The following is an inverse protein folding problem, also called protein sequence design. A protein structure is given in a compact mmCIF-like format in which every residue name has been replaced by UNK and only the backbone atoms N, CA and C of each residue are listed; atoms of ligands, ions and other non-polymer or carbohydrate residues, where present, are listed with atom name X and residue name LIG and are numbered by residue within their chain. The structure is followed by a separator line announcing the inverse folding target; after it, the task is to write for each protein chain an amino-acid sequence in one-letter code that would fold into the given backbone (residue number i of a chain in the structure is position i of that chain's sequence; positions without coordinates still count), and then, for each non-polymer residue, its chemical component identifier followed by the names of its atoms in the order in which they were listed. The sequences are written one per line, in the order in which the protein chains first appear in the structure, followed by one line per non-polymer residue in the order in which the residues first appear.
data_IF_282422884226
#
_entry.id   IF_282422884226
#
_cell.length_a   1.000
_cell.length_b   1.000
_cell.length_c   1.000
_cell.angle_alpha   90.00
_cell.angle_beta   90.00
_cell.angle_gamma   90.00
#
_symmetry.space_group_name_H-M   'P 1'
#
loop_
_entity.id
_entity.type
_entity.pdbx_description
1 polymer ?
#
# COMPACT_ATOMS: atom_id res chain seq x y z
N UNK A 1 7.31 -7.57 -20.64
CA UNK A 1 7.79 -6.12 -20.56
C UNK A 1 7.24 -4.75 -20.18
N UNK A 2 6.37 -4.30 -20.80
CA UNK A 2 5.22 -3.14 -20.83
C UNK A 2 4.81 -3.37 -19.32
N UNK A 3 4.64 -4.17 -18.60
CA UNK A 3 4.49 -4.14 -16.86
C UNK A 3 5.21 -3.93 -15.87
N UNK A 4 6.53 -4.11 -16.20
CA UNK A 4 7.65 -3.48 -15.64
C UNK A 4 8.01 -2.69 -15.43
N UNK A 5 7.91 -1.73 -17.27
CA UNK A 5 7.88 0.09 -17.13
C UNK A 5 7.00 0.69 -16.18
N UNK A 6 5.71 0.40 -16.29
CA UNK A 6 4.94 1.21 -15.13
C UNK A 6 5.04 1.58 -13.97
N UNK A 7 6.00 0.42 -13.10
CA UNK A 7 6.40 0.26 -12.29
C UNK A 7 7.50 1.44 -12.04
N UNK A 8 8.35 1.57 -13.01
CA UNK A 8 9.72 2.80 -12.99
C UNK A 8 9.10 4.15 -12.77
N UNK A 9 7.79 4.20 -13.44
CA UNK A 9 7.40 5.06 -13.97
C UNK A 9 6.49 5.84 -12.92
N UNK A 10 6.04 5.13 -12.07
CA UNK A 10 4.75 5.54 -11.49
C UNK A 10 4.94 6.27 -10.04
N UNK A 11 6.38 6.10 -9.70
CA UNK A 11 7.22 6.65 -8.57
C UNK A 11 7.76 7.58 -8.29
N UNK A 12 7.85 8.75 -9.56
CA UNK A 12 8.90 9.71 -9.47
C UNK A 12 8.36 10.71 -8.52
N UNK A 13 8.98 10.40 -6.58
CA UNK A 13 9.07 11.31 -5.56
C UNK A 13 9.52 12.31 -5.64
N UNK A 14 10.09 13.22 -7.37
CA UNK A 14 10.57 14.88 -7.71
C UNK A 14 9.34 15.43 -7.76
N UNK A 15 9.58 16.47 -7.03
CA UNK A 15 9.56 17.89 -7.24
C UNK A 15 9.05 18.00 -8.62
N UNK A 16 8.43 17.71 -9.74
CA UNK A 16 8.40 18.20 -10.79
C UNK A 16 6.97 18.65 -11.59
N UNK A 17 6.84 20.29 -11.52
CA UNK A 17 5.62 20.48 -11.91
C UNK A 17 5.65 20.90 -13.65
N UNK A 18 5.27 19.92 -14.53
CA UNK A 18 4.77 20.23 -15.42
C UNK A 18 3.29 20.61 -16.06
N UNK A 19 2.85 21.80 -16.00
CA UNK A 19 1.67 22.06 -16.14
C UNK A 19 1.36 21.38 -17.94
N UNK A 20 0.13 20.60 -18.12
CA UNK A 20 0.34 20.05 -19.45
C UNK A 20 -0.89 21.54 -20.57
N UNK A 21 -0.10 22.23 -21.06
CA UNK A 21 -0.79 23.39 -22.00
C UNK A 21 -1.85 22.73 -22.83
N UNK A 22 -2.96 23.78 -23.11
CA UNK A 22 -4.41 23.40 -23.66
C UNK A 22 -4.12 22.49 -24.83
N UNK A 23 -2.58 22.98 -25.64
CA UNK A 23 -2.56 22.48 -26.95
C UNK A 23 -2.30 20.68 -26.48
N UNK A 24 -1.45 20.40 -25.57
CA UNK A 24 -1.20 19.23 -25.22
C UNK A 24 -2.12 18.08 -24.50
N UNK A 25 -3.45 18.82 -24.04
CA UNK A 25 -4.69 18.08 -23.15
C UNK A 25 -5.60 18.05 -24.96
N UNK A 26 -5.15 18.88 -25.66
CA UNK A 26 -6.28 18.34 -27.22
C UNK A 26 -5.79 17.61 -27.76
N UNK A 27 -3.74 17.62 -28.52
CA UNK A 27 -3.64 16.79 -28.84
C UNK A 27 -3.41 15.03 -28.01
N UNK A 28 -3.48 15.06 -26.66
CA UNK A 28 -3.41 13.83 -26.10
C UNK A 28 -4.73 13.03 -25.34
N UNK A 29 -5.95 14.11 -25.50
CA UNK A 29 -7.32 13.54 -24.43
C UNK A 29 -8.11 13.71 -26.01
N UNK A 30 -8.80 12.75 -25.89
CA UNK A 30 -10.14 12.59 -26.32
C UNK A 30 -11.25 12.11 -26.00
N UNK A 31 -12.60 13.26 -25.67
CA UNK A 31 -13.53 12.93 -25.41
C UNK A 31 -14.81 12.39 -26.09
N UNK A 32 -14.89 10.54 -25.38
CA UNK A 32 -15.73 9.78 -26.10
C UNK A 32 -17.50 9.98 -25.73
N UNK A 33 -17.32 10.42 -24.81
CA UNK A 33 -18.65 10.42 -24.11
C UNK A 33 -18.94 11.61 -22.74
N UNK A 34 -20.15 11.74 -22.47
CA UNK A 34 -19.95 12.80 -20.71
C UNK A 34 -18.93 12.21 -19.56
N UNK A 35 -18.63 10.63 -19.96
CA UNK A 35 -18.29 10.18 -18.44
C UNK A 35 -17.00 9.47 -19.06
N UNK A 36 -16.30 9.47 -20.52
CA UNK A 36 -15.25 8.62 -21.37
C UNK A 36 -14.68 9.49 -21.78
N UNK A 37 -12.88 9.77 -21.27
CA UNK A 37 -12.28 10.64 -21.89
C UNK A 37 -11.46 9.45 -22.29
N UNK A 38 -10.45 9.32 -23.80
CA UNK A 38 -9.76 8.48 -23.62
C UNK A 38 -8.43 9.19 -24.10
N UNK A 39 -6.52 8.33 -23.40
CA UNK A 39 -5.82 9.41 -23.13
C UNK A 39 -4.85 8.35 -24.68
N UNK A 40 -3.77 8.52 -25.23
CA UNK A 40 -2.82 8.58 -26.38
C UNK A 40 -1.25 8.30 -25.40
N UNK A 41 -1.83 9.17 -24.02
CA UNK A 41 -0.48 8.90 -23.04
C UNK A 41 -0.20 7.62 -22.42
N UNK A 42 0.76 7.16 -22.30
CA UNK A 42 1.19 5.71 -21.56
C UNK A 42 1.28 6.19 -20.06
N UNK A 43 1.63 6.81 -19.81
CA UNK A 43 1.60 7.26 -18.39
C UNK A 43 1.01 8.80 -17.85
N UNK A 44 -0.09 8.85 -17.04
CA UNK A 44 -0.84 10.30 -16.77
C UNK A 44 -0.06 10.65 -16.00
N UNK A 45 0.42 9.73 -15.33
CA UNK A 45 1.38 10.49 -14.20
C UNK A 45 1.92 11.54 -14.37
N UNK A 46 3.11 11.28 -15.64
CA UNK A 46 3.85 12.39 -16.05
C UNK A 46 3.05 13.72 -16.29
N UNK A 47 1.24 13.47 -16.57
CA UNK A 47 1.23 14.93 -17.08
C UNK A 47 0.07 15.45 -16.26
N UNK A 48 -0.21 14.50 -15.13
CA UNK A 48 -1.69 15.18 -14.31
C UNK A 48 -0.79 15.96 -12.88
N UNK A 49 -0.45 17.16 -12.84
CA UNK A 49 0.26 17.84 -12.00
C UNK A 49 -0.38 19.32 -11.60
N UNK A 50 -1.61 18.68 -11.65
CA UNK A 50 -2.42 19.98 -11.16
C UNK A 50 -2.19 19.71 -9.52
N UNK A 51 -1.20 20.65 -8.41
CA UNK A 51 -1.56 20.51 -7.18
C UNK A 51 -3.06 20.49 -6.92
N UNK A 52 -3.46 19.54 -6.34
CA UNK A 52 -4.97 19.45 -5.53
C UNK A 52 -4.91 20.69 -4.62
N UNK A 53 -5.96 21.51 -4.43
CA UNK A 53 -6.53 22.38 -3.37
C UNK A 53 -5.71 22.03 -2.34
N UNK A 54 -5.37 22.57 -0.99
CA UNK A 54 -5.44 22.09 0.04
C UNK A 54 -7.09 21.94 0.99
N UNK A 55 -7.46 20.76 0.40
CA UNK A 55 -8.73 20.18 1.19
C UNK A 55 -8.28 19.08 1.63
N UNK A 56 -9.51 18.55 2.64
CA UNK A 56 -9.28 16.96 3.55
C UNK A 56 -9.85 16.24 2.27
N UNK A 57 -9.18 15.32 2.40
CA UNK A 57 -9.72 14.01 1.58
C UNK A 57 -10.43 12.86 2.55
N UNK A 58 -11.10 12.17 1.87
CA UNK A 58 -11.19 11.08 3.08
C UNK A 58 -11.81 9.80 1.80
N UNK A 59 -11.21 8.70 1.33
CA UNK A 59 -12.50 7.40 0.97
C UNK A 59 -13.09 6.73 1.33
N UNK A 60 -13.67 6.30 0.04
CA UNK A 60 -14.43 5.32 0.99
C UNK A 60 -15.10 3.95 -0.27
N UNK A 61 -14.75 3.11 0.42
CA UNK A 61 -14.96 2.31 -0.39
C UNK A 61 -16.61 1.82 -1.22
N UNK A 62 -17.00 1.53 -2.18
CA UNK A 62 -18.33 1.47 -2.64
C UNK A 62 -19.43 0.42 -1.83
N UNK A 63 -18.90 -0.40 -0.84
CA UNK A 63 -19.52 -1.51 -0.72
C UNK A 63 -19.32 -0.93 1.12
N UNK A 64 -18.69 -0.36 1.37
CA UNK A 64 -18.81 0.65 3.06
C UNK A 64 -19.43 1.54 3.14
N UNK A 65 -19.90 1.80 4.47
CA UNK A 65 -20.61 3.34 4.48
C UNK A 65 -19.82 3.91 5.54
N UNK A 66 -20.22 5.26 5.96
CA UNK A 66 -19.73 6.12 7.20
C UNK A 66 -21.02 6.41 8.27
N UNK A 67 -20.50 6.89 9.44
CA UNK A 67 -21.69 7.06 10.27
C UNK A 67 -21.99 8.57 9.90
N UNK A 68 -23.03 9.16 9.85
CA UNK A 68 -23.33 10.64 9.59
C UNK A 68 -22.62 11.54 9.84
N UNK A 69 -21.76 11.54 10.98
CA UNK A 69 -21.29 12.41 11.59
C UNK A 69 -19.59 12.53 11.36
N UNK A 70 -19.08 11.42 10.78
CA UNK A 70 -17.87 10.95 10.36
C UNK A 70 -16.74 12.36 9.50
N UNK A 71 -17.32 12.51 8.77
CA UNK A 71 -16.39 13.33 7.77
C UNK A 71 -16.69 15.08 8.93
N UNK A 72 -17.61 15.85 9.59
CA UNK A 72 -17.81 16.49 10.37
C UNK A 72 -16.86 16.29 11.76
N UNK A 73 -16.46 15.19 12.55
CA UNK A 73 -15.52 14.81 13.18
C UNK A 73 -14.16 15.00 12.94
N UNK A 74 -13.74 14.56 11.77
CA UNK A 74 -12.53 13.86 10.83
C UNK A 74 -12.11 16.02 10.95
N UNK A 75 -12.94 16.75 9.96
CA UNK A 75 -13.10 17.93 9.68
C UNK A 75 -12.64 18.90 11.49
N UNK A 76 -13.34 18.77 12.34
CA UNK A 76 -13.11 19.66 13.24
C UNK A 76 -12.07 19.20 14.28
N UNK A 77 -11.19 18.19 14.00
CA UNK A 77 -10.52 17.73 14.50
C UNK A 77 -9.13 18.18 13.83
N UNK A 78 -8.94 17.77 12.23
CA UNK A 78 -8.24 18.59 11.30
C UNK A 78 -8.27 20.06 11.70
N UNK A 79 -8.97 20.62 12.02
CA UNK A 79 -8.79 21.90 11.87
C UNK A 79 -8.21 22.97 13.16
N UNK A 80 -8.15 21.48 13.96
CA UNK A 80 -7.13 22.05 15.31
C UNK A 80 -5.90 21.74 15.03
N UNK A 81 -4.61 22.50 15.41
CA UNK A 81 -3.43 22.58 15.30
C UNK A 81 -2.51 22.22 14.29
N UNK A 82 -3.24 22.40 12.72
CA UNK A 82 -2.60 21.67 11.43
C UNK A 82 -2.36 20.22 11.63
N UNK A 83 -3.19 19.32 11.78
CA UNK A 83 -2.85 18.37 11.66
C UNK A 83 -3.42 17.77 10.35
N UNK A 84 -2.63 16.92 9.76
CA UNK A 84 -1.86 16.41 8.72
C UNK A 84 -3.12 15.06 8.49
N UNK A 85 -3.12 14.54 9.42
CA UNK A 85 -4.49 13.06 9.31
C UNK A 85 -4.88 13.07 10.30
N UNK A 86 -6.22 13.02 10.05
CA UNK A 86 -7.04 12.25 11.64
C UNK A 86 -7.22 11.10 10.74
N UNK A 87 -7.31 10.07 11.89
CA UNK A 87 -8.12 8.69 11.54
C UNK A 87 -9.19 8.45 12.54
N UNK A 88 -10.09 7.47 12.34
CA UNK A 88 -11.07 7.03 13.36
C UNK A 88 -10.97 5.15 13.46
N UNK A 89 -11.42 4.99 14.14
CA UNK A 89 -11.82 3.23 14.80
C UNK A 89 -13.31 3.03 13.70
N UNK A 90 -13.45 1.42 13.31
CA UNK A 90 -14.04 0.92 12.35
C UNK A 90 -15.12 -0.27 13.17
N UNK A 91 -16.19 -0.11 12.40
CA UNK A 91 -17.27 -1.14 12.87
C UNK A 91 -17.17 -2.66 12.00
N UNK A 92 -17.36 -3.56 12.30
CA UNK A 92 -17.21 -5.22 11.04
C UNK A 92 -18.43 -5.44 11.09
N UNK A 93 -19.43 -4.89 10.20
CA UNK A 93 -20.66 -5.48 9.84
C UNK A 93 -20.79 -7.12 9.62
N UNK A 94 -21.07 -7.77 9.76
CA UNK A 94 -21.52 -9.41 9.20
C UNK A 94 -22.68 -9.45 8.39
N UNK A 95 -22.53 -9.03 7.03
CA UNK A 95 -23.69 -9.04 6.49
C UNK A 95 -24.77 -10.08 6.22
N UNK A 96 -24.15 -11.49 6.18
CA UNK A 96 -24.71 -13.12 6.30
C UNK A 96 -25.93 -12.73 7.02
N UNK A 97 -25.07 -12.44 8.75
CA UNK A 97 -25.71 -12.55 10.00
C UNK A 97 -26.21 -11.67 10.46
N UNK A 98 -26.12 -10.59 9.72
CA UNK A 98 -27.09 -8.98 9.74
C UNK A 98 -26.40 -8.17 11.11
N UNK A 99 -25.11 -8.80 11.80
CA UNK A 99 -24.62 -8.33 12.93
C UNK A 99 -23.64 -7.49 13.29
N UNK A 100 -23.31 -7.01 13.92
CA UNK A 100 -21.93 -6.09 14.12
C UNK A 100 -21.22 -6.94 14.91
N UNK A 101 -19.70 -7.06 14.75
CA UNK A 101 -18.96 -8.07 15.71
C UNK A 101 -18.57 -6.77 16.59
N UNK A 102 -18.11 -7.91 17.75
CA UNK A 102 -18.04 -6.64 19.07
C UNK A 102 -16.72 -5.97 18.81
N UNK A 103 -16.29 -6.84 18.06
CA UNK A 103 -14.57 -5.89 18.10
C UNK A 103 -13.45 -6.44 16.30
N UNK A 104 -13.86 -4.83 15.93
CA UNK A 104 -12.95 -5.06 14.43
C UNK A 104 -11.92 -5.41 14.24
N UNK A 105 -11.44 -6.81 13.18
CA UNK A 105 -10.42 -7.18 13.37
C UNK A 105 -9.49 -6.47 12.62
N UNK A 106 -9.68 -6.05 11.30
CA UNK A 106 -8.89 -5.02 10.53
C UNK A 106 -9.25 -3.27 11.10
N UNK A 107 -9.35 -3.11 12.69
CA UNK A 107 -9.09 -1.95 13.04
C UNK A 107 -7.67 -1.91 13.42
N UNK A 108 -6.72 -1.33 12.78
CA UNK A 108 -5.10 -1.02 12.86
C UNK A 108 -5.17 -0.36 14.36
N UNK A 109 -5.64 0.50 14.33
CA UNK A 109 -6.00 2.00 15.10
C UNK A 109 -6.19 1.26 16.62
N UNK A 110 -6.85 0.03 17.35
CA UNK A 110 -7.64 -0.21 18.30
C UNK A 110 -6.43 -0.56 19.31
N UNK A 111 -5.18 -1.02 18.75
CA UNK A 111 -4.32 -1.20 19.72
C UNK A 111 -2.96 0.02 20.00
N UNK A 112 -3.37 1.27 19.12
CA UNK A 112 -2.34 2.29 19.54
C UNK A 112 -2.39 3.07 20.36
N UNK A 113 -1.52 2.93 20.84
CA UNK A 113 -1.49 3.73 22.21
C UNK A 113 -0.96 5.00 22.24
N UNK A 114 -0.37 5.91 21.28
CA UNK A 114 0.62 6.75 20.70
C UNK A 114 -0.40 7.31 18.88
N UNK A 115 -1.31 7.83 19.53
CA UNK A 115 -2.32 8.26 18.18
C UNK A 115 -2.59 9.71 18.41
N UNK A 116 -2.29 10.69 19.14
CA UNK A 116 -2.53 12.11 19.11
C UNK A 116 -1.57 13.08 19.30
N UNK A 117 -1.59 13.99 18.02
CA UNK A 117 -0.51 15.15 18.15
C UNK A 117 0.60 14.32 17.86
N UNK A 118 0.98 13.50 16.86
CA UNK A 118 2.51 12.39 17.09
C UNK A 118 2.54 12.99 15.57
N UNK A 119 4.12 12.42 14.81
CA UNK A 119 4.38 12.58 13.74
C UNK A 119 4.33 10.95 12.94
N UNK A 120 4.20 11.05 11.71
CA UNK A 120 4.48 9.88 11.08
C UNK A 120 5.52 8.92 11.39
N UNK A 121 6.56 9.16 11.53
CA UNK A 121 7.68 8.21 12.58
C UNK A 121 7.12 7.92 13.94
N UNK A 122 7.22 9.10 14.38
CA UNK A 122 7.16 8.16 15.90
C UNK A 122 5.94 7.63 16.00
N UNK A 123 4.92 7.49 15.23
CA UNK A 123 3.29 7.26 15.03
C UNK A 123 3.78 5.64 15.23
N UNK A 124 4.87 4.71 13.96
CA UNK A 124 5.40 3.52 13.61
C UNK A 124 6.05 3.22 14.37
N UNK A 125 7.20 3.81 15.05
CA UNK A 125 8.32 3.60 16.58
C UNK A 125 7.45 3.48 17.46
N UNK A 126 6.61 4.65 17.60
CA UNK A 126 6.36 4.20 19.27
C UNK A 126 5.23 3.06 19.47
N UNK A 127 4.02 2.97 18.29
CA UNK A 127 3.30 1.91 18.18
C UNK A 127 3.82 -0.09 17.97
N UNK A 128 5.72 0.59 17.38
CA UNK A 128 6.11 -0.70 16.78
C UNK A 128 5.26 -1.68 15.74
N UNK A 129 4.87 -0.52 14.91
CA UNK A 129 4.63 -1.04 13.56
C UNK A 129 5.03 -1.22 12.62
N UNK A 130 5.04 -2.66 12.35
CA UNK A 130 5.63 -3.16 10.58
C UNK A 130 4.86 -3.60 9.49
N UNK A 131 3.61 -3.55 9.77
CA UNK A 131 2.84 -3.51 8.84
C UNK A 131 1.72 -2.68 8.72
N UNK A 132 1.43 -1.78 7.63
CA UNK A 132 0.88 -0.62 7.72
C UNK A 132 -0.16 -0.42 6.67
N UNK A 133 -1.59 -0.36 7.05
CA UNK A 133 -2.59 -0.35 5.32
C UNK A 133 -3.12 1.34 5.69
N UNK A 134 -3.64 2.45 4.95
CA UNK A 134 -4.27 3.82 5.21
C UNK A 134 -5.43 3.97 3.68
N UNK A 135 -6.29 3.94 3.77
CA UNK A 135 -7.08 4.67 2.96
C UNK A 135 -8.16 4.97 2.86
N UNK A 136 -8.95 4.47 3.77
CA UNK A 136 -10.51 4.54 4.09
C UNK A 136 -10.87 4.40 5.46
N UNK A 137 -9.65 4.46 6.29
CA UNK A 137 -9.88 4.59 7.73
C UNK A 137 -9.72 6.04 8.69
N UNK A 138 -9.65 7.06 7.59
CA UNK A 138 -9.54 8.52 7.98
C UNK A 138 -9.77 9.57 6.81
N UNK A 139 -9.47 10.84 7.35
CA UNK A 139 -9.19 11.86 6.64
C UNK A 139 -7.71 12.33 6.41
N UNK A 140 -7.13 12.91 5.56
CA UNK A 140 -6.20 13.29 5.41
C UNK A 140 -6.24 15.11 4.72
N UNK A 141 -4.75 15.37 4.77
CA UNK A 141 -4.72 17.33 3.67
C UNK A 141 -4.41 16.36 2.25
N UNK A 142 -4.65 16.96 1.76
CA UNK A 142 -4.33 16.89 0.02
C UNK A 142 -2.80 17.33 -0.55
N UNK A 143 -2.22 18.19 0.35
CA UNK A 143 -0.77 18.73 0.20
C UNK A 143 0.39 17.47 0.42
N UNK A 144 -0.44 16.82 1.15
CA UNK A 144 0.51 15.36 1.29
C UNK A 144 0.95 14.41 -0.70
N UNK A 145 -0.29 15.02 -1.02
CA UNK A 145 -0.51 13.99 -2.28
C UNK A 145 0.71 14.66 -3.19
N UNK A 146 0.62 15.62 -2.97
CA UNK A 146 0.97 16.83 -4.12
C UNK A 146 2.53 17.34 -3.67
N UNK A 147 2.98 17.48 -2.55
CA UNK A 147 4.40 17.32 -2.02
C UNK A 147 5.60 15.84 -2.54
N UNK A 148 5.04 14.79 -2.56
CA UNK A 148 5.16 13.59 -3.09
C UNK A 148 4.67 13.17 -4.04
N UNK A 149 3.85 13.42 -4.85
CA UNK A 149 3.13 13.07 -6.38
C UNK A 149 2.67 11.63 -5.69
N UNK A 150 2.00 11.44 -4.21
CA UNK A 150 1.89 10.39 -3.95
C UNK A 150 0.36 9.85 -4.61
N UNK A 151 0.31 8.93 -5.22
CA UNK A 151 -0.55 7.70 -5.73
C UNK A 151 -0.32 6.27 -5.56
N UNK A 152 -1.74 5.75 -5.49
CA UNK A 152 -1.97 4.32 -5.35
C UNK A 152 -0.51 4.06 -6.61
N UNK A 153 0.19 2.59 -5.63
CA UNK A 153 0.44 2.03 -7.22
C UNK A 153 -0.26 1.29 -7.92
N UNK A 154 -0.25 1.19 -9.30
CA UNK A 154 -1.02 0.50 -10.29
C UNK A 154 -0.43 -1.01 -10.82
N UNK A 155 -1.80 -1.65 -10.26
CA UNK A 155 -1.45 -3.24 -10.90
C UNK A 155 -0.98 -4.34 -9.86
N UNK A 156 -0.67 -3.89 -8.66
CA UNK A 156 -0.79 -4.47 -7.46
C UNK A 156 -2.17 -4.69 -6.25
N UNK A 157 -1.85 -6.39 -6.03
CA UNK A 157 -2.46 -6.03 -4.29
C UNK A 157 -2.12 -5.23 -2.97
N UNK A 158 -3.27 -4.82 -2.52
CA UNK A 158 -2.74 -4.48 -1.42
C UNK A 158 -2.02 -2.73 -1.85
N UNK A 159 -2.66 -1.79 -2.55
CA UNK A 159 -1.78 -0.55 -3.26
C UNK A 159 -1.90 0.30 -1.56
N UNK A 160 -2.95 -0.04 -1.22
CA UNK A 160 -3.56 0.68 0.56
C UNK A 160 -1.99 0.43 1.32
N UNK A 161 -1.42 -0.40 1.11
CA UNK A 161 -0.17 -0.78 2.44
C UNK A 161 1.25 0.29 1.82
N UNK A 162 1.42 0.75 0.46
CA UNK A 162 2.58 1.33 0.36
C UNK A 162 2.37 2.58 0.62
N UNK A 163 0.91 3.18 -0.32
CA UNK A 163 0.12 4.47 -0.40
C UNK A 163 -0.04 5.22 1.17
N UNK A 164 -0.62 4.11 1.92
CA UNK A 164 -0.92 4.50 3.46
C UNK A 164 0.65 4.76 4.22
N UNK A 165 1.41 3.58 3.86
CA UNK A 165 2.63 4.01 4.77
C UNK A 165 3.53 5.59 4.64
N UNK A 166 3.50 5.84 3.63
CA UNK A 166 4.11 6.46 2.50
C UNK A 166 3.79 7.87 3.30
N UNK A 167 2.32 8.02 2.72
CA UNK A 167 1.37 8.89 3.43
C UNK A 167 1.40 9.52 4.78
N UNK A 168 1.69 8.25 5.59
CA UNK A 168 1.66 8.74 7.28
C UNK A 168 2.97 9.06 7.73
N UNK A 169 4.29 8.30 6.75
CA UNK A 169 5.84 8.37 6.80
C UNK A 169 5.82 10.47 6.55
N UNK A 170 5.17 10.99 5.79
CA UNK A 170 4.98 12.09 5.80
C UNK A 170 4.52 13.17 6.74
N UNK A 171 3.36 12.97 7.48
CA UNK A 171 2.72 13.59 8.11
C UNK A 171 3.85 14.24 9.14
N UNK A 172 3.37 15.28 9.65
CA UNK A 172 3.90 16.12 10.43
C UNK A 172 3.43 15.89 12.01
N UNK A 173 1.84 15.81 11.64
CA UNK A 173 0.70 15.45 12.78
C UNK A 173 -0.05 14.93 12.14
N UNK A 174 0.04 13.65 13.28
CA UNK A 174 -1.44 12.43 13.29
C UNK A 174 -2.04 12.83 14.64
N UNK A 175 -3.76 12.60 14.39
CA UNK A 175 -4.69 12.33 14.95
C UNK A 175 -5.19 11.31 15.20
N UNK A 176 -6.06 10.66 16.44
CA UNK A 176 -7.19 9.54 16.02
C UNK A 176 -8.41 10.02 17.33
N UNK A 177 -9.70 10.38 16.19
CA UNK A 177 -10.87 10.10 16.40
C UNK A 177 -11.45 8.48 17.18
N UNK A 178 -11.67 8.35 18.47
CA UNK A 178 -11.55 7.01 19.39
C UNK A 178 -12.76 6.57 18.89
N UNK A 179 -13.70 7.04 18.01
CA UNK A 179 -15.35 6.43 17.70
C UNK A 179 -14.93 5.84 16.51
N UNK A 180 -15.83 4.76 16.56
CA UNK A 180 -16.13 4.60 15.06
C UNK A 180 -16.99 4.64 14.17
N UNK A 181 -16.46 5.47 13.17
CA UNK A 181 -16.99 6.40 12.42
C UNK A 181 -17.25 5.70 11.12
N UNK A 182 -16.63 4.12 10.37
CA UNK A 182 -16.61 3.70 9.57
C UNK A 182 -17.60 2.13 9.65
N UNK A 183 -18.72 1.76 9.03
CA UNK A 183 -18.90 0.45 8.78
C UNK A 183 -18.32 -0.53 7.85
N UNK A 184 -17.67 -1.01 7.91
CA UNK A 184 -16.29 -2.22 7.16
C UNK A 184 -17.56 -3.21 7.05
N UNK A 185 -17.86 -3.50 5.40
CA UNK A 185 -19.13 -4.34 5.28
C UNK A 185 -18.44 -6.21 4.74
N UNK A 186 -18.55 -6.97 5.85
CA UNK A 186 -17.90 -8.26 5.45
C UNK A 186 -18.96 -9.15 4.65
N UNK A 187 -18.64 -9.28 3.39
CA UNK A 187 -19.25 -9.90 2.55
C UNK A 187 -18.74 -11.62 2.01
N UNK A 188 -19.64 -12.66 2.02
CA UNK A 188 -19.47 -14.10 1.80
C UNK A 188 -18.48 -14.12 0.64
N UNK A 189 -18.82 -13.19 -0.78
CA UNK A 189 -18.61 -12.86 -2.08
C UNK A 189 -16.95 -12.00 -2.36
N UNK A 190 -16.51 -11.63 -0.69
CA UNK A 190 -15.33 -10.67 -1.11
C UNK A 190 -14.12 -11.31 -2.00
N UNK A 191 -13.03 -10.31 -2.72
CA UNK A 191 -12.03 -10.76 -3.11
C UNK A 191 -11.26 -11.79 -2.30
N UNK A 192 -11.54 -11.53 -0.71
CA UNK A 192 -10.40 -11.87 -0.05
C UNK A 192 -10.96 -13.53 0.13
N UNK A 193 -12.22 -13.84 0.38
CA UNK A 193 -12.44 -15.24 0.45
C UNK A 193 -12.58 -16.30 -0.92
N UNK A 194 -12.35 -15.38 -2.13
CA UNK A 194 -12.00 -15.87 -3.26
C UNK A 194 -10.67 -16.72 -3.28
N UNK A 195 -9.64 -16.56 -2.70
CA UNK A 195 -8.42 -17.38 -2.63
C UNK A 195 -8.23 -18.66 -2.60
N UNK A 196 -9.33 -19.90 -2.60
CA UNK A 196 -9.40 -21.11 -2.54
C UNK A 196 -9.59 -21.53 -4.06
N UNK A 197 -9.84 -20.88 -5.10
CA UNK A 197 -10.14 -21.43 -6.45
C UNK A 197 -9.19 -21.85 -7.38
N UNK A 198 -8.46 -23.45 -7.46
CA UNK A 198 -7.84 -24.44 -8.37
C UNK A 198 -7.45 -24.11 -9.46
N UNK A 199 -8.13 -23.70 -10.40
CA UNK A 199 -8.73 -24.07 -11.73
C UNK A 199 -8.63 -22.15 -11.87
N UNK A 200 -7.50 -22.09 -12.74
CA UNK A 200 -7.04 -20.77 -13.82
C UNK A 200 -8.16 -20.38 -14.42
N UNK A 201 -9.12 -19.49 -14.48
CA UNK A 201 -10.37 -19.05 -14.93
C UNK A 201 -9.80 -18.61 -16.46
N UNK A 202 -10.52 -18.62 -17.22
CA UNK A 202 -10.22 -18.29 -18.85
C UNK A 202 -9.96 -16.90 -18.44
N UNK A 203 -10.93 -16.32 -18.22
CA UNK A 203 -10.26 -14.51 -17.78
C UNK A 203 -9.67 -13.99 -16.73
N UNK A 204 -8.45 -13.87 -16.48
CA UNK A 204 -7.97 -13.24 -15.30
C UNK A 204 -7.60 -11.88 -15.92
N UNK A 205 -7.64 -11.38 -14.17
CA UNK A 205 -6.97 -9.64 -14.43
C UNK A 205 -5.44 -9.67 -15.02
N UNK A 206 -4.97 -8.68 -16.02
CA UNK A 206 -4.54 -8.82 -16.87
C UNK A 206 -2.86 -8.91 -16.46
N UNK A 207 -2.98 -8.34 -14.98
CA UNK A 207 -1.36 -8.49 -14.50
C UNK A 207 -1.37 -9.67 -13.66
N UNK A 208 -2.36 -10.94 -13.78
CA UNK A 208 -1.74 -11.89 -13.36
C UNK A 208 -1.60 -12.91 -14.74
N UNK A 209 -1.62 -12.33 -15.78
CA UNK A 209 -1.58 -13.03 -17.61
C UNK A 209 -0.15 -13.57 -17.53
N UNK A 210 0.97 -12.83 -17.21
CA UNK A 210 2.31 -12.95 -17.52
C UNK A 210 2.45 -14.61 -16.75
N UNK A 211 1.82 -14.80 -15.41
CA UNK A 211 2.11 -15.87 -14.40
C UNK A 211 1.24 -17.27 -15.13
N UNK A 212 0.53 -16.93 -16.07
CA UNK A 212 -0.46 -18.13 -16.10
C UNK A 212 0.18 -19.14 -16.77
N UNK A 213 1.06 -18.66 -17.17
CA UNK A 213 2.17 -20.19 -18.16
C UNK A 213 2.42 -21.10 -16.48
N UNK A 214 3.00 -20.16 -15.79
CA UNK A 214 3.99 -20.79 -14.55
C UNK A 214 3.45 -21.37 -13.58
N UNK A 215 2.24 -21.75 -13.24
CA UNK A 215 1.47 -22.22 -12.48
C UNK A 215 0.12 -22.87 -12.75
N UNK A 216 -0.24 -24.36 -12.54
CA UNK A 216 -0.98 -25.28 -12.78
C UNK A 216 -2.54 -24.79 -11.63
N UNK A 217 -2.13 -23.74 -10.85
CA UNK A 217 -3.46 -23.95 -9.90
C UNK A 217 -3.95 -22.09 -9.53
N UNK A 218 -4.58 -21.59 -9.59
CA UNK A 218 -5.06 -20.47 -9.01
C UNK A 218 -4.93 -20.23 -8.25
N UNK A 219 -5.16 -20.40 -7.19
CA UNK A 219 -4.22 -19.84 -5.53
C UNK A 219 -2.86 -19.95 -5.62
N UNK A 220 -1.96 -20.89 -6.09
CA UNK A 220 -0.68 -21.09 -5.88
C UNK A 220 -0.11 -19.56 -6.84
N UNK A 221 -0.92 -19.32 -7.97
CA UNK A 221 -0.55 -18.07 -8.90
C UNK A 221 -1.21 -16.65 -8.21
N UNK A 222 -1.98 -16.83 -7.41
CA UNK A 222 -2.03 -15.88 -6.87
C UNK A 222 -1.41 -15.09 -5.74
N UNK A 223 -1.03 -16.29 -5.03
CA UNK A 223 -0.04 -16.27 -3.41
C UNK A 223 1.35 -16.13 -4.45
N UNK A 224 1.90 -16.19 -5.08
CA UNK A 224 2.89 -15.64 -5.82
C UNK A 224 3.00 -14.18 -6.02
N UNK A 225 1.81 -14.04 -6.67
CA UNK A 225 1.54 -12.60 -7.44
C UNK A 225 1.06 -11.59 -6.53
N UNK A 226 0.86 -12.40 -4.89
CA UNK A 226 0.78 -11.51 -3.78
C UNK A 226 1.96 -11.71 -2.97
N UNK A 227 2.97 -12.22 -2.95
CA UNK A 227 4.24 -12.10 -2.64
C UNK A 227 5.48 -10.76 -3.54
N UNK A 228 5.14 -11.25 -4.77
CA UNK A 228 5.45 -10.29 -5.51
C UNK A 228 5.11 -8.54 -5.46
N UNK A 229 3.76 -8.57 -5.06
CA UNK A 229 3.31 -7.13 -4.75
C UNK A 229 3.68 -6.79 -3.31
N UNK A 230 4.21 -7.75 -2.60
CA UNK A 230 4.59 -7.19 -1.30
C UNK A 230 5.89 -6.92 -1.12
N UNK A 231 6.81 -7.19 -2.16
CA UNK A 231 8.29 -7.10 -2.44
C UNK A 231 8.15 -5.23 -2.99
N UNK A 232 6.98 -5.23 -4.06
CA UNK A 232 7.05 -3.86 -4.37
C UNK A 232 6.84 -2.81 -3.31
N UNK A 233 5.63 -3.35 -2.69
CA UNK A 233 5.19 -2.51 -1.60
C UNK A 233 6.38 -1.92 -0.71
N UNK A 234 7.57 -3.06 -0.41
CA UNK A 234 8.48 -2.65 0.98
C UNK A 234 9.13 -1.79 -0.17
N UNK A 235 9.51 -2.15 -1.32
CA UNK A 235 11.24 -1.46 -2.27
C UNK A 235 9.92 0.00 -2.29
N UNK A 236 9.13 0.28 -2.46
CA UNK A 236 8.50 1.64 -2.73
C UNK A 236 8.12 2.79 -1.49
N UNK A 237 8.29 2.05 -0.33
CA UNK A 237 8.59 2.68 0.58
C UNK A 237 10.17 3.13 1.25
N UNK A 238 10.88 2.10 0.92
CA UNK A 238 12.65 2.50 0.78
C UNK A 238 12.97 3.49 -0.31
N UNK A 239 12.57 3.74 -1.46
CA UNK A 239 12.63 4.27 -2.00
C UNK A 239 11.53 6.12 -1.62
N UNK A 240 11.00 5.97 -1.51
CA UNK A 240 10.51 6.90 -1.01
C UNK A 240 11.56 7.77 0.21
N UNK A 241 11.57 6.48 1.32
CA UNK A 241 12.66 7.50 2.22
C UNK A 241 13.48 7.40 2.03
N UNK A 242 14.88 7.33 0.45
CA UNK A 242 15.72 7.58 0.33
C UNK A 242 15.67 9.06 -0.26
N UNK A 243 14.61 9.03 -1.12
CA UNK A 243 14.48 10.16 -1.68
C UNK A 243 13.95 11.68 -0.89
N UNK A 244 13.38 10.76 0.14
CA UNK A 244 12.69 12.19 0.96
C UNK A 244 13.48 12.74 2.02
N UNK A 245 14.61 11.87 2.12
CA UNK A 245 15.64 12.28 2.93
C UNK A 245 15.41 12.11 4.53
N UNK A 246 14.68 11.10 4.75
CA UNK A 246 14.34 10.89 6.02
C UNK A 246 15.21 10.17 6.45
N UNK A 247 15.66 10.73 8.37
CA UNK A 247 16.37 10.58 9.05
C UNK A 247 16.65 9.24 9.47
N UNK A 248 15.64 8.81 9.74
CA UNK A 248 15.23 7.67 10.39
C UNK A 248 15.35 6.37 9.72
N UNK A 249 16.59 5.67 9.25
CA UNK A 249 16.97 4.70 8.40
C UNK A 249 16.28 3.16 9.39
N UNK A 250 15.96 3.22 10.28
CA UNK A 250 15.09 1.71 11.22
C UNK A 250 14.05 1.80 11.31
N UNK A 251 13.28 2.44 11.22
CA UNK A 251 11.72 2.00 10.94
C UNK A 251 11.52 1.61 9.10
N UNK A 252 11.59 2.55 8.29
CA UNK A 252 11.85 1.92 6.83
C UNK A 252 11.98 0.32 6.78
N UNK A 253 13.47 0.34 7.02
CA UNK A 253 13.81 -1.02 7.10
C UNK A 253 13.48 -2.37 7.85
N UNK A 254 12.96 -2.10 8.93
CA UNK A 254 12.02 -2.79 9.59
C UNK A 254 10.73 -2.90 8.85
N UNK A 255 10.32 -2.15 8.28
CA UNK A 255 8.69 -2.43 7.72
C UNK A 255 9.30 -3.11 6.25
N UNK A 256 10.13 -2.63 5.72
CA UNK A 256 11.16 -3.34 4.72
C UNK A 256 10.73 -5.01 4.65
N UNK A 257 11.86 -4.98 5.73
CA UNK A 257 11.66 -6.91 6.03
C UNK A 257 10.64 -7.43 6.22
N UNK A 258 9.13 -6.80 7.05
CA UNK A 258 8.44 -7.48 7.26
C UNK A 258 7.90 -7.52 6.20
N UNK A 259 7.53 -6.56 4.84
CA UNK A 259 6.56 -7.34 3.35
C UNK A 259 7.28 -7.62 2.76
N UNK A 260 9.04 -7.78 2.87
CA UNK A 260 9.69 -9.10 1.97
C UNK A 260 10.02 -10.53 2.29
N UNK A 261 9.41 -10.68 3.56
CA UNK A 261 9.84 -11.80 4.39
C UNK A 261 9.31 -13.02 4.04
N UNK A 262 7.57 -12.91 3.18
CA UNK A 262 7.18 -13.83 2.96
C UNK A 262 7.72 -14.34 1.96
N UNK A 263 8.07 -13.55 0.59
CA UNK A 263 8.76 -13.67 -1.23
C UNK A 263 9.89 -14.85 -0.20
N UNK A 264 10.80 -14.34 0.74
CA UNK A 264 11.90 -14.94 0.82
C UNK A 264 12.07 -16.26 1.59
N UNK A 265 10.88 -16.31 2.95
CA UNK A 265 10.38 -17.77 3.12
C UNK A 265 10.05 -19.28 2.12
N UNK A 266 9.34 -18.19 1.54
CA UNK A 266 8.12 -19.31 0.28
C UNK A 266 9.13 -19.36 -1.04
N UNK A 267 8.84 -18.12 -1.55
CA UNK A 267 9.24 -18.06 -3.24
C UNK A 267 10.28 -17.75 -3.51
N UNK A 268 11.46 -17.66 -3.13
CA UNK A 268 13.05 -17.31 -3.16
C UNK A 268 13.35 -19.04 -3.70
N UNK A 269 14.22 -18.94 -4.79
CA UNK A 269 14.34 -17.75 -5.82
C UNK A 269 13.83 -17.78 -6.90
N UNK A 270 12.84 -17.78 -6.94
CA UNK A 270 11.72 -17.85 -8.07
C UNK A 270 12.00 -16.10 -8.35
N UNK A 271 12.12 -15.97 -9.75
CA UNK A 271 11.92 -14.27 -10.08
C UNK A 271 11.21 -14.20 -11.53
N UNK A 272 10.02 -15.10 -11.63
CA UNK A 272 9.25 -14.95 -12.78
C UNK A 272 8.39 -13.23 -13.21
N UNK A 273 8.60 -12.45 -12.20
CA UNK A 273 8.22 -10.65 -12.11
C UNK A 273 9.59 -10.02 -12.37
N UNK A 274 10.49 -10.53 -12.18
CA UNK A 274 11.43 -10.01 -12.74
C UNK A 274 12.22 -8.91 -10.89
N UNK A 275 11.82 -9.75 -9.84
CA UNK A 275 11.74 -9.58 -8.65
C UNK A 275 13.20 -8.95 -7.82
N UNK A 276 14.16 -9.75 -8.68
CA UNK A 276 15.62 -9.21 -8.04
C UNK A 276 15.90 -7.62 -8.89
N UNK A 277 15.08 -7.43 -10.03
CA UNK A 277 15.32 -6.10 -10.55
C UNK A 277 14.46 -4.87 -9.88
N UNK A 278 13.60 -5.24 -9.13
CA UNK A 278 12.78 -3.96 -8.00
C UNK A 278 14.26 -4.16 -6.68
N UNK A 279 14.45 -5.18 -6.56
CA UNK A 279 15.62 -4.77 -5.20
C UNK A 279 16.47 -4.14 -5.94
N UNK A 280 17.25 -4.06 -7.08
CA UNK A 280 18.52 -3.13 -7.69
C UNK A 280 17.95 -1.94 -7.88
N UNK A 281 16.64 -1.66 -7.55
CA UNK A 281 16.79 -0.26 -7.39
C UNK A 281 16.97 0.69 -5.97
N UNK A 282 16.92 0.00 -5.49
CA UNK A 282 16.89 0.40 -3.51
C UNK A 282 18.42 -0.08 -3.47
N UNK A 283 19.22 -1.03 -4.48
CA UNK A 283 20.78 -0.68 -4.51
C UNK A 283 20.91 -2.44 -3.29
N UNK A 284 19.93 -3.02 -3.55
CA UNK A 284 20.41 -4.35 -2.86
C UNK A 284 20.31 -5.65 -4.32
N UNK A 285 21.31 -6.36 -3.32
CA UNK A 285 21.77 -7.59 -3.77
C UNK A 285 20.72 -8.78 -3.39
N UNK A 286 19.39 -9.27 -3.62
CA UNK A 286 18.72 -10.37 -3.14
C UNK A 286 19.95 -11.34 -2.53
N UNK A 287 20.34 -12.29 -3.58
CA UNK A 287 20.95 -12.99 -3.05
C UNK A 287 21.72 -13.19 -1.82
N UNK A 288 22.74 -12.29 -1.88
CA UNK A 288 23.59 -11.62 -0.98
C UNK A 288 22.84 -11.14 0.36
N UNK A 289 21.25 -10.30 -0.03
CA UNK A 289 20.63 -10.06 1.39
C UNK A 289 20.12 -11.16 2.18
N UNK A 290 19.47 -12.09 1.62
CA UNK A 290 19.24 -13.08 1.90
C UNK A 290 20.41 -13.68 2.88
N UNK A 291 21.13 -14.37 2.38
CA UNK A 291 22.38 -14.90 3.12
C UNK A 291 22.59 -13.89 4.32
N UNK A 292 22.86 -12.65 4.27
CA UNK A 292 22.78 -12.02 5.55
C UNK A 292 21.64 -12.05 6.68
N UNK A 293 20.42 -11.94 6.01
CA UNK A 293 19.31 -12.83 6.89
C UNK A 293 19.63 -14.40 7.28
N UNK A 294 20.14 -15.31 6.39
CA UNK A 294 19.95 -16.36 7.13
C UNK A 294 21.16 -16.38 7.79
N UNK A 295 22.39 -16.13 7.71
CA UNK A 295 23.38 -16.25 8.42
C UNK A 295 23.18 -15.75 10.01
N UNK A 296 22.18 -14.30 9.96
CA UNK A 296 21.80 -13.45 11.21
C UNK A 296 20.88 -14.46 12.19
N UNK A 297 20.07 -15.08 11.21
CA UNK A 297 19.05 -15.99 11.93
C UNK A 297 19.77 -17.41 12.69
N UNK A 298 20.61 -18.08 12.01
CA UNK A 298 21.30 -19.21 12.51
C UNK A 298 22.42 -18.75 13.47
N UNK A 299 23.08 -17.74 13.79
CA UNK A 299 23.84 -16.90 14.89
C UNK A 299 22.69 -16.88 15.67
N UNK A 300 21.79 -16.57 16.11
CA UNK A 300 20.77 -16.07 17.31
C UNK A 300 20.22 -17.50 17.55
N UNK A 301 19.77 -18.45 16.47
CA UNK A 301 19.06 -19.74 17.27
C UNK A 301 20.09 -21.10 16.45
N UNK A 302 21.33 -21.15 17.20
CA UNK A 302 22.47 -21.80 16.78
C UNK A 302 21.92 -23.94 16.67
N UNK A 303 21.30 -24.21 17.47
CA UNK A 303 20.69 -25.29 17.39
C UNK A 303 19.53 -25.63 16.24
N UNK A 304 19.23 -24.62 15.79
CA UNK A 304 18.07 -24.91 14.23
C UNK A 304 19.20 -25.58 13.09
N UNK A 305 20.98 -24.90 13.23
CA UNK A 305 21.53 -25.94 12.45
C UNK A 305 21.87 -27.04 12.20
N UNK A 306 21.59 -27.92 13.28
CA UNK A 306 22.00 -29.05 13.21
C UNK A 306 20.50 -29.96 12.98
N UNK A 307 18.97 -29.43 12.85
CA UNK A 307 18.24 -30.20 12.98
C UNK A 307 18.32 -30.65 11.24
N UNK A 308 18.11 -29.31 10.35
CA UNK A 308 18.42 -29.98 8.96
C UNK A 308 19.27 -31.47 8.50
N UNK A 309 19.43 -32.00 8.75
CA UNK A 309 20.70 -33.61 8.14
C UNK A 309 19.92 -34.21 8.93
N UNK A 310 18.41 -34.65 9.30
CA UNK A 310 18.08 -35.93 9.65
C UNK A 310 16.44 -35.99 9.13
N UNK A 311 16.31 -35.49 7.83
CA UNK A 311 14.91 -35.25 7.13
C UNK A 311 15.12 -35.68 5.80
#
# INVERSE_FOLDING_TARGET
EENIISYKQSNTFKNSTKELTKEEINKNFTKLSKNIIQTKLKNLNDFIIQDLPDNIIHFLDSDDYLELDCIEKCVNEMSKDDIDICTHNIKEFLEEEQVFRQKAECDIYLNCKYTKNISGIDFFKKNNICEFYFAWQGSFRAKLLNIYKLRFTYGIYHEDHDFGTILFLSAKKITCVKEELLIYRIRANSIIKSEKEKIIPQSIPFYLEPLRYYFDDYSKLRAYFKAYCMCVIGVNILLFCKESNILDKKTPNKIFLHYIHYYLEQYYPLNYLNINDLFTLVGINLKLFRFKIMLRFYFRHPKKIFKKNNA
#
